data_IF_451621538506
#
_entry.id   IF_451621538506
#
_cell.length_a   1.000
_cell.length_b   1.000
_cell.length_c   1.000
_cell.angle_alpha   90.00
_cell.angle_beta   90.00
_cell.angle_gamma   90.00
#
_symmetry.space_group_name_H-M   'P 1'
#
loop_
_entity.id
_entity.type
_entity.pdbx_description
1 polymer ?
#
# COMPACT_ATOMS: atom_id res chain seq x y z
N UNK A 1 18.84 -6.84 4.43
CA UNK A 1 19.13 -8.33 3.25
C UNK A 1 18.42 -7.53 1.87
N UNK A 2 19.38 -7.96 0.91
CA UNK A 2 18.84 -7.11 -0.53
C UNK A 2 17.21 -6.99 -1.25
N UNK A 3 16.71 -6.46 -1.04
CA UNK A 3 15.69 -6.21 -1.42
C UNK A 3 15.53 -6.97 -2.90
N UNK A 4 14.85 -7.72 -3.20
CA UNK A 4 14.11 -8.33 -4.75
C UNK A 4 14.01 -7.28 -5.63
N UNK A 5 14.55 -7.20 -6.95
CA UNK A 5 14.48 -5.97 -7.84
C UNK A 5 13.04 -5.99 -8.35
N UNK A 6 12.09 -4.69 -7.95
CA UNK A 6 10.97 -5.30 -8.79
C UNK A 6 10.86 -5.15 -9.95
N UNK A 7 10.29 -5.64 -10.96
CA UNK A 7 9.86 -6.35 -11.70
C UNK A 7 8.25 -5.18 -12.28
N UNK A 8 8.46 -5.01 -14.05
CA UNK A 8 7.21 -3.91 -13.87
C UNK A 8 6.95 -4.25 -15.85
N UNK A 9 5.96 -5.12 -16.08
CA UNK A 9 5.51 -5.47 -17.36
C UNK A 9 4.22 -4.47 -17.56
N UNK A 10 3.78 -4.89 -18.99
CA UNK A 10 2.68 -4.21 -19.27
C UNK A 10 1.71 -3.49 -18.63
N UNK A 11 0.52 -3.42 -18.90
CA UNK A 11 -0.01 -2.02 -18.01
C UNK A 11 0.25 -1.43 -16.75
N UNK A 12 1.32 -2.43 -15.85
CA UNK A 12 1.96 -2.05 -14.79
C UNK A 12 3.07 -0.89 -14.92
N UNK A 13 4.01 -1.40 -16.52
CA UNK A 13 4.72 -0.24 -16.52
C UNK A 13 4.03 1.04 -17.50
N UNK A 14 3.47 0.98 -18.01
CA UNK A 14 2.35 1.78 -18.65
C UNK A 14 2.22 2.91 -17.64
N UNK A 15 1.46 2.31 -16.31
CA UNK A 15 0.97 3.40 -15.62
C UNK A 15 2.22 3.89 -14.29
N UNK A 16 2.81 2.87 -14.28
CA UNK A 16 4.01 3.45 -13.53
C UNK A 16 5.18 4.68 -14.46
N UNK A 17 5.02 4.38 -15.80
CA UNK A 17 6.03 5.29 -16.48
C UNK A 17 4.73 6.56 -16.87
N UNK A 18 3.47 6.63 -16.94
CA UNK A 18 2.85 7.64 -17.02
C UNK A 18 2.68 8.59 -15.98
N UNK A 19 2.58 8.10 -14.43
CA UNK A 19 2.80 8.91 -13.71
C UNK A 19 4.14 9.32 -12.87
N UNK A 20 4.89 8.79 -13.44
CA UNK A 20 6.78 9.26 -12.60
C UNK A 20 6.57 10.41 -14.04
N UNK A 21 6.01 10.23 -15.37
CA UNK A 21 6.65 11.40 -16.11
C UNK A 21 5.54 12.86 -16.17
N UNK A 22 4.39 12.44 -15.24
CA UNK A 22 3.91 13.53 -15.22
C UNK A 22 4.34 13.92 -13.94
N UNK A 23 4.71 13.84 -12.44
CA UNK A 23 5.19 14.47 -11.59
C UNK A 23 6.71 15.10 -12.30
N UNK A 24 7.45 14.41 -12.95
CA UNK A 24 8.80 14.49 -13.60
C UNK A 24 8.57 16.20 -14.34
N UNK A 25 7.31 16.17 -15.05
CA UNK A 25 7.14 17.17 -16.11
C UNK A 25 6.18 18.78 -14.95
N UNK A 26 5.93 18.64 -13.76
CA UNK A 26 5.34 19.65 -12.75
C UNK A 26 7.01 19.84 -11.95
N UNK A 27 7.76 18.80 -11.60
CA UNK A 27 9.08 19.58 -10.27
C UNK A 27 10.09 20.47 -11.20
N UNK A 28 10.07 21.84 -10.41
CA UNK A 28 11.09 22.88 -10.98
C UNK A 28 12.43 22.40 -10.78
N UNK A 29 12.67 21.88 -9.14
CA UNK A 29 14.15 21.89 -8.62
C UNK A 29 14.97 20.57 -9.49
N UNK A 30 15.96 21.31 -10.01
CA UNK A 30 17.14 20.48 -10.57
C UNK A 30 17.51 19.34 -10.52
N UNK A 31 17.81 19.07 -8.74
CA UNK A 31 18.42 17.73 -8.45
C UNK A 31 17.09 16.80 -8.46
N UNK A 32 16.17 17.55 -7.94
CA UNK A 32 14.69 16.46 -7.69
C UNK A 32 14.47 16.20 -8.94
N UNK A 33 14.59 17.00 -10.78
CA UNK A 33 14.11 16.41 -11.27
C UNK A 33 14.93 15.12 -12.05
N UNK A 34 16.43 15.51 -11.83
CA UNK A 34 17.89 14.34 -11.58
C UNK A 34 17.14 12.90 -11.40
N UNK A 35 16.62 12.60 -9.97
CA UNK A 35 15.79 11.56 -9.61
C UNK A 35 14.62 10.96 -9.94
N UNK A 36 14.17 12.16 -10.61
CA UNK A 36 13.07 11.70 -11.35
C UNK A 36 13.20 11.16 -12.44
N UNK A 37 14.01 11.53 -13.00
CA UNK A 37 14.32 10.87 -14.85
C UNK A 37 15.23 9.64 -14.30
N UNK A 38 15.78 9.67 -13.73
CA UNK A 38 16.43 8.10 -13.28
C UNK A 38 15.46 6.98 -13.16
N UNK A 39 14.65 7.61 -12.42
CA UNK A 39 13.20 6.60 -12.02
C UNK A 39 12.14 6.09 -12.92
N UNK A 40 12.32 7.56 -14.27
CA UNK A 40 11.83 6.91 -15.04
C UNK A 40 12.45 6.04 -15.95
N UNK A 41 13.78 6.27 -16.10
CA UNK A 41 14.59 5.23 -16.64
C UNK A 41 14.49 3.70 -16.86
N UNK A 42 14.58 3.90 -15.12
CA UNK A 42 14.41 2.09 -14.24
C UNK A 42 13.35 1.66 -14.54
N UNK A 43 11.87 2.69 -14.87
CA UNK A 43 10.87 2.67 -14.97
C UNK A 43 10.73 1.40 -16.26
N UNK A 44 11.61 2.43 -17.57
CA UNK A 44 11.51 2.29 -18.55
C UNK A 44 12.05 0.78 -19.13
N UNK A 45 13.05 1.00 -18.35
CA UNK A 45 13.67 -0.69 -18.74
C UNK A 45 12.94 -2.07 -17.57
N UNK A 46 11.89 -1.11 -17.12
CA UNK A 46 11.01 -2.41 -16.02
C UNK A 46 11.97 -3.10 -14.88
N UNK A 47 13.12 -2.75 -14.34
CA UNK A 47 13.74 -3.28 -13.19
C UNK A 47 14.08 -2.05 -12.03
N UNK A 48 13.09 -2.46 -11.42
CA UNK A 48 13.57 -1.18 -9.91
C UNK A 48 14.46 -1.56 -9.27
N UNK A 49 15.52 -1.12 -8.64
CA UNK A 49 16.33 -0.70 -7.27
C UNK A 49 15.52 -0.01 -6.31
N UNK A 50 15.87 -0.54 -5.36
CA UNK A 50 15.30 -0.60 -3.83
C UNK A 50 14.69 1.26 -3.56
N UNK A 51 15.76 2.05 -3.90
CA UNK A 51 15.49 3.45 -4.00
C UNK A 51 14.28 3.90 -5.15
N UNK A 52 14.34 3.67 -6.31
CA UNK A 52 13.75 3.71 -7.15
C UNK A 52 12.15 2.65 -7.04
N UNK A 53 11.73 1.80 -6.11
CA UNK A 53 11.00 0.67 -6.11
C UNK A 53 10.13 1.70 -4.77
N UNK A 54 11.02 2.40 -4.06
CA UNK A 54 10.44 3.57 -3.08
C UNK A 54 10.24 4.44 -3.75
N UNK A 55 10.82 5.33 -4.39
CA UNK A 55 10.07 6.82 -5.36
C UNK A 55 8.76 6.55 -6.14
N UNK A 56 8.74 5.44 -6.52
CA UNK A 56 7.50 4.71 -7.50
C UNK A 56 6.68 4.56 -6.56
N UNK A 57 6.58 4.34 -4.98
CA UNK A 57 5.69 4.19 -4.44
C UNK A 57 5.23 4.99 -4.44
N UNK A 58 5.47 6.00 -3.51
CA UNK A 58 5.01 7.18 -3.07
C UNK A 58 3.88 7.85 -4.39
N UNK A 59 4.70 7.68 -5.18
CA UNK A 59 3.74 8.04 -6.41
C UNK A 59 2.57 7.78 -7.16
N UNK A 60 2.71 6.48 -6.61
CA UNK A 60 1.58 5.46 -7.17
C UNK A 60 0.42 5.61 -5.71
N UNK A 61 1.38 5.63 -4.43
CA UNK A 61 0.35 5.83 -3.28
C UNK A 61 -0.58 6.71 -3.62
N UNK A 62 -0.14 8.19 -4.05
CA UNK A 62 -0.69 9.10 -4.11
C UNK A 62 -1.46 9.43 -5.13
N UNK A 63 -1.60 8.33 -6.41
CA UNK A 63 -2.40 8.63 -7.41
C UNK A 63 -3.59 7.78 -7.37
N UNK A 64 -2.89 6.63 -6.04
CA UNK A 64 -4.44 5.62 -6.16
C UNK A 64 -5.36 6.41 -5.28
N UNK A 65 -4.99 7.03 -3.86
CA UNK A 65 -5.91 7.91 -2.73
C UNK A 65 -6.73 8.85 -3.10
N UNK A 66 -6.11 9.21 -4.26
CA UNK A 66 -6.64 10.94 -4.69
C UNK A 66 -7.66 10.46 -6.31
N UNK A 67 -7.62 9.03 -6.72
CA UNK A 67 -8.34 8.59 -7.59
C UNK A 67 -7.80 8.59 -9.29
N UNK A 68 -6.82 9.62 -9.09
CA UNK A 68 -6.33 9.94 -10.45
C UNK A 68 -5.84 9.11 -11.33
N UNK A 69 -5.18 7.93 -10.82
CA UNK A 69 -4.99 6.75 -11.61
C UNK A 69 -6.29 6.56 -12.22
N UNK A 70 -7.21 6.23 -11.35
CA UNK A 70 -8.75 5.59 -12.33
C UNK A 70 -9.13 6.48 -13.14
N UNK A 71 -8.77 7.33 -12.63
CA UNK A 71 -9.37 8.69 -13.68
C UNK A 71 -8.39 9.10 -14.97
N UNK A 72 -7.42 8.37 -15.02
CA UNK A 72 -6.21 8.54 -16.23
C UNK A 72 -6.51 7.26 -17.12
N UNK A 73 -6.51 5.96 -16.33
CA UNK A 73 -5.91 4.94 -17.21
C UNK A 73 -7.49 3.61 -17.11
N UNK A 74 -8.57 4.37 -16.08
CA UNK A 74 -9.62 3.19 -15.87
C UNK A 74 -9.67 2.59 -15.07
N UNK A 75 -10.56 1.87 -14.88
CA UNK A 75 -10.46 0.39 -13.56
C UNK A 75 -9.37 0.14 -13.87
N UNK A 76 -8.69 -0.96 -15.06
CA UNK A 76 -7.87 -1.78 -15.44
C UNK A 76 -6.65 -1.39 -15.08
N UNK A 77 -6.29 0.19 -15.48
CA UNK A 77 -5.12 1.12 -15.06
C UNK A 77 -5.02 1.00 -13.19
N UNK A 78 -6.34 1.29 -12.66
CA UNK A 78 -6.07 1.12 -11.07
C UNK A 78 -6.09 -0.42 -10.38
N UNK A 79 -6.20 -1.15 -11.01
CA UNK A 79 -6.11 -2.75 -10.94
C UNK A 79 -4.51 -3.21 -11.05
N UNK A 80 -4.69 -2.24 -12.21
CA UNK A 80 -2.53 -2.85 -12.69
C UNK A 80 -1.62 -1.84 -11.71
N UNK A 81 -1.61 -0.68 -11.10
CA UNK A 81 -1.48 -0.11 -10.22
C UNK A 81 -1.36 -0.86 -8.35
N UNK A 82 -3.08 -1.41 -8.53
CA UNK A 82 -2.94 -1.63 -6.96
C UNK A 82 -1.79 -2.80 -7.03
N UNK A 83 -1.96 -3.80 -8.09
CA UNK A 83 -0.97 -4.96 -8.30
C UNK A 83 0.43 -4.85 -7.92
N UNK A 84 0.97 -3.66 -8.72
CA UNK A 84 2.02 -3.00 -8.81
C UNK A 84 2.77 -2.67 -7.18
N UNK A 85 1.60 -1.76 -6.82
CA UNK A 85 1.48 -1.30 -4.99
C UNK A 85 2.18 -2.54 -4.56
N UNK A 86 1.30 -3.61 -4.68
CA UNK A 86 1.47 -4.77 -3.13
C UNK A 86 2.72 -5.34 -3.68
N UNK A 87 3.74 -4.82 -4.71
CA UNK A 87 4.96 -5.48 -5.14
C UNK A 87 5.75 -4.71 -4.27
N UNK A 88 5.71 -3.32 -3.83
CA UNK A 88 6.77 -2.52 -3.59
C UNK A 88 6.96 -2.15 -1.90
N UNK A 89 7.90 -1.54 -1.52
CA UNK A 89 8.60 -1.84 -0.12
C UNK A 89 7.09 -1.65 1.49
N UNK A 90 6.51 -0.53 0.98
CA UNK A 90 5.06 -0.32 2.15
C UNK A 90 3.75 -1.42 1.79
N UNK A 91 3.81 -1.77 0.15
CA UNK A 91 3.01 -2.51 -0.55
C UNK A 91 3.31 -3.76 0.53
N UNK A 92 4.16 -4.48 0.10
CA UNK A 92 4.77 -5.80 1.59
C UNK A 92 4.60 -5.71 2.41
N UNK A 93 4.86 -4.72 3.09
CA UNK A 93 4.57 -4.38 4.71
C UNK A 93 3.22 -4.68 5.24
N UNK A 94 2.30 -3.86 4.29
CA UNK A 94 0.95 -3.84 3.92
C UNK A 94 0.24 -5.02 3.72
N UNK A 95 0.37 -6.10 2.97
CA UNK A 95 0.23 -7.07 2.84
C UNK A 95 0.42 -8.41 3.43
N UNK A 96 1.60 -8.12 4.65
CA UNK A 96 2.25 -9.04 5.52
C UNK A 96 0.98 -8.35 6.41
N UNK A 97 1.18 -7.11 6.88
CA UNK A 97 0.26 -6.93 8.63
C UNK A 97 -1.50 -7.48 7.69
N UNK A 98 -1.98 -6.93 6.79
CA UNK A 98 -3.13 -8.08 6.71
C UNK A 98 -3.26 -9.54 6.74
N UNK A 99 -2.01 -9.88 6.72
CA UNK A 99 -2.22 -11.70 6.60
C UNK A 99 -2.19 -11.95 8.00
N UNK A 100 -1.18 -11.38 8.94
CA UNK A 100 -1.20 -11.26 10.22
C UNK A 100 -2.62 -10.72 11.12
N UNK A 101 -3.41 -9.46 10.60
CA UNK A 101 -4.88 -9.55 10.89
C UNK A 101 -5.79 -10.68 10.48
N UNK A 102 -6.17 -10.98 9.85
CA UNK A 102 -6.50 -12.47 8.70
C UNK A 102 -6.42 -13.52 9.80
N UNK A 103 -4.99 -13.56 9.82
CA UNK A 103 -4.20 -15.03 10.87
C UNK A 103 -5.43 -15.17 12.16
N UNK A 104 -5.15 -13.96 12.93
CA UNK A 104 -5.82 -13.74 14.08
C UNK A 104 -7.20 -13.70 14.35
N UNK A 105 -7.85 -13.08 13.54
CA UNK A 105 -9.33 -13.04 13.27
C UNK A 105 -9.64 -14.49 12.70
N UNK A 106 -9.21 -15.45 12.10
CA UNK A 106 -9.32 -16.57 11.94
C UNK A 106 -9.14 -17.23 13.42
N UNK A 107 -8.15 -17.09 13.85
CA UNK A 107 -8.50 -18.06 15.44
C UNK A 107 -9.63 -17.47 16.30
N UNK A 108 -10.61 -16.69 15.98
CA UNK A 108 -11.84 -16.15 16.35
C UNK A 108 -12.91 -16.96 15.96
N UNK A 109 -12.71 -18.20 14.75
CA UNK A 109 -13.59 -18.92 13.89
C UNK A 109 -14.20 -19.59 14.60
N UNK A 110 -15.87 -20.23 14.86
CA UNK A 110 -16.33 -20.56 15.65
C UNK A 110 -16.78 -20.47 16.93
N UNK A 111 -16.20 -19.39 17.31
CA UNK A 111 -16.26 -18.69 18.91
C UNK A 111 -17.41 -17.74 19.13
N UNK A 112 -17.71 -17.85 20.42
CA UNK A 112 -19.02 -16.74 20.85
C UNK A 112 -18.60 -15.45 20.42
N UNK A 113 -19.03 -14.81 19.89
CA UNK A 113 -18.80 -13.12 20.40
C UNK A 113 -19.18 -12.52 21.08
N UNK A 114 -18.86 -11.95 22.38
CA UNK A 114 -19.44 -11.36 23.51
C UNK A 114 -19.87 -9.83 23.29
N UNK A 115 -18.49 -9.21 22.50
CA UNK A 115 -18.85 -7.62 21.87
C UNK A 115 -17.96 -7.59 20.41
N UNK A 116 -18.60 -6.52 20.30
CA UNK A 116 -17.74 -6.12 19.07
C UNK A 116 -17.76 -4.81 19.05
N UNK A 117 -16.48 -3.86 18.96
CA UNK A 117 -17.16 -2.42 18.82
C UNK A 117 -15.77 -1.61 17.87
N UNK A 118 -16.61 -0.37 17.65
CA UNK A 118 -15.59 0.67 16.75
C UNK A 118 -15.17 1.89 17.31
N UNK A 119 -14.20 2.08 17.25
CA UNK A 119 -13.87 3.44 18.32
C UNK A 119 -12.87 4.13 17.52
N UNK A 120 -13.61 5.71 16.98
CA UNK A 120 -12.12 6.53 16.35
C UNK A 120 -11.20 6.86 17.32
N UNK A 121 -10.45 6.89 16.56
CA UNK A 121 -8.81 6.90 17.27
C UNK A 121 -8.21 8.28 17.00
N UNK A 122 -8.74 9.01 15.53
CA UNK A 122 -8.07 10.02 14.98
C UNK A 122 -8.92 10.24 13.57
N UNK A 123 -8.81 11.11 13.36
CA UNK A 123 -8.86 11.50 11.51
C UNK A 123 -9.17 10.26 10.43
N UNK A 124 -9.87 9.56 10.07
CA UNK A 124 -9.45 7.99 9.23
C UNK A 124 -9.00 7.37 9.96
N UNK A 125 -8.95 7.07 11.21
CA UNK A 125 -8.26 6.18 12.08
C UNK A 125 -9.11 5.44 13.26
N UNK A 126 -9.24 4.35 13.29
CA UNK A 126 -10.16 3.44 14.29
C UNK A 126 -9.48 2.32 15.13
N UNK A 127 -9.99 2.02 16.01
CA UNK A 127 -9.52 0.95 16.74
C UNK A 127 -10.72 -0.07 16.54
N UNK A 128 -10.70 -1.10 16.71
CA UNK A 128 -11.66 -2.28 16.27
C UNK A 128 -11.64 -3.17 17.35
N UNK A 129 -12.46 -3.80 17.83
CA UNK A 129 -12.07 -4.36 19.63
C UNK A 129 -12.82 -5.23 19.27
N UNK A 130 -12.28 -6.95 19.69
CA UNK A 130 -13.60 -8.41 19.64
C UNK A 130 -13.14 -8.89 20.92
N UNK A 131 -13.96 -9.30 21.39
CA UNK A 131 -14.09 -9.62 22.94
C UNK A 131 -14.56 -11.50 22.32
N UNK A 132 -13.70 -12.75 22.15
CA UNK A 132 -14.99 -13.84 22.36
C UNK A 132 -14.35 -14.90 23.27
N UNK A 133 -15.16 -15.55 24.21
CA UNK A 133 -14.98 -16.53 25.32
C UNK A 133 -13.67 -15.83 25.73
N UNK A 134 -13.91 -14.86 26.56
CA UNK A 134 -12.61 -14.23 27.45
C UNK A 134 -11.65 -13.97 27.07
N UNK A 135 -11.46 -14.11 25.54
CA UNK A 135 -10.46 -13.19 24.35
C UNK A 135 -10.07 -11.70 24.14
N UNK A 136 -9.83 -11.10 23.86
CA UNK A 136 -9.84 -10.07 23.14
C UNK A 136 -8.63 -9.41 22.21
N UNK A 137 -9.40 -9.29 20.63
CA UNK A 137 -8.48 -8.65 19.83
C UNK A 137 -8.57 -7.18 19.40
N UNK A 138 -7.34 -6.74 19.48
CA UNK A 138 -8.12 -4.95 19.10
C UNK A 138 -6.89 -4.86 17.60
N UNK A 139 -7.26 -4.39 17.02
CA UNK A 139 -7.06 -4.48 15.55
C UNK A 139 -7.47 -2.78 15.29
N UNK A 140 -6.08 -1.96 14.90
CA UNK A 140 -5.57 -0.70 14.39
C UNK A 140 -6.59 -0.32 12.84
N UNK A 141 -7.16 0.40 12.84
CA UNK A 141 -7.43 0.82 10.85
C UNK A 141 -7.51 1.85 10.84
N UNK A 142 -6.32 1.95 9.35
CA UNK A 142 -5.60 3.35 9.53
C UNK A 142 -5.20 3.34 7.61
N UNK A 143 -4.64 4.82 7.81
CA UNK A 143 -4.11 5.06 6.39
C UNK A 143 -2.98 4.21 5.41
N UNK A 144 -2.57 3.70 6.22
CA UNK A 144 -1.42 3.00 6.62
C UNK A 144 -1.47 1.59 6.94
N UNK A 145 -3.46 0.66 6.34
CA UNK A 145 -3.81 -0.18 6.84
C UNK A 145 -4.18 -0.88 7.71
N UNK A 146 -4.76 -2.22 7.92
CA UNK A 146 -5.16 -3.05 9.35
C UNK A 146 -3.86 -4.03 9.52
N UNK A 147 -4.06 -3.29 11.30
CA UNK A 147 -2.49 -3.74 12.13
C UNK A 147 -3.14 -4.16 13.19
N UNK A 148 -2.82 -5.42 13.86
CA UNK A 148 -2.69 -5.92 14.90
C UNK A 148 -2.22 -4.36 15.99
N UNK A 149 -3.36 -4.21 17.18
CA UNK A 149 -3.07 -3.33 18.19
C UNK A 149 -2.30 -4.04 19.60
N UNK A 150 -3.33 -5.04 19.94
CA UNK A 150 -3.22 -6.01 20.69
C UNK A 150 -3.78 -7.30 21.19
N UNK A 151 -3.62 -8.33 21.23
CA UNK A 151 -4.02 -9.41 21.67
C UNK A 151 -4.13 -9.81 22.89
N UNK A 152 -5.34 -10.15 23.93
CA UNK A 152 -5.54 -10.68 25.17
C UNK A 152 -6.27 -11.33 25.14
N UNK A 153 -6.15 -11.76 27.15
CA UNK A 153 -6.84 -12.50 28.13
C UNK A 153 -7.71 -12.34 29.31
#
# INVERSE_FOLDING_TARGET
>A
MASAAVRLDGAAAEVALGEAQAVLALVQDADRRGRLADLVAAVQEGELGEDDAQALEEIIELGLSTGRIRGVYGPEGEQAALKTYRKLPRGKELSESTRDVTGALGALEGKTLEHVKVQAAGPGAYLLSIGVEGLELAVRLDRSGARLHSVGV
#
